data_IF_788757831040
#
_entry.id   IF_788757831040
#
_cell.length_a   1.000
_cell.length_b   1.000
_cell.length_c   1.000
_cell.angle_alpha   90.00
_cell.angle_beta   90.00
_cell.angle_gamma   90.00
#
_symmetry.space_group_name_H-M   'P 1'
#
loop_
_entity.id
_entity.type
_entity.pdbx_description
1 polymer ?
#
# COMPACT_ATOMS: atom_id res chain seq x y z
N UNK A 1 -6.23 -32.47 61.11
CA UNK A 1 -7.09 -31.87 59.76
C UNK A 1 -6.95 -30.30 59.50
N UNK A 2 -6.38 -30.61 58.74
CA UNK A 2 -5.63 -29.37 57.95
C UNK A 2 -6.60 -28.50 56.94
N UNK A 3 -7.34 -28.15 57.48
CA UNK A 3 -8.01 -26.78 55.91
C UNK A 3 -7.37 -25.89 55.54
N UNK A 4 -6.86 -26.41 54.51
CA UNK A 4 -5.92 -25.69 53.60
C UNK A 4 -6.89 -24.84 52.82
N UNK A 5 -6.75 -23.54 53.64
CA UNK A 5 -7.39 -22.35 53.11
C UNK A 5 -6.89 -21.83 51.22
N UNK A 6 -6.11 -22.31 51.12
CA UNK A 6 -5.36 -22.67 49.79
C UNK A 6 -6.36 -22.60 48.75
N UNK A 7 -7.17 -24.26 49.15
CA UNK A 7 -7.53 -24.92 47.96
C UNK A 7 -8.81 -24.16 47.41
N UNK A 8 -9.21 -23.14 48.30
CA UNK A 8 -10.38 -22.47 47.61
C UNK A 8 -10.51 -21.16 46.69
N UNK A 9 -9.05 -20.64 46.91
CA UNK A 9 -8.08 -19.70 46.16
C UNK A 9 -7.98 -20.26 44.90
N UNK A 10 -7.65 -21.35 44.54
CA UNK A 10 -7.34 -22.40 43.01
C UNK A 10 -8.61 -22.09 42.48
N UNK A 11 -8.35 -21.69 41.00
CA UNK A 11 -9.47 -21.56 39.95
C UNK A 11 -9.07 -23.13 39.53
N UNK A 12 -10.06 -24.11 40.33
CA UNK A 12 -10.04 -25.53 39.94
C UNK A 12 -10.71 -25.64 38.26
N UNK A 13 -10.49 -26.34 37.77
CA UNK A 13 -10.72 -27.02 36.25
C UNK A 13 -11.99 -28.48 36.62
N UNK A 14 -11.74 -29.04 37.73
CA UNK A 14 -12.48 -30.14 37.72
C UNK A 14 -14.24 -30.14 36.64
N UNK A 15 -14.76 -29.28 36.70
CA UNK A 15 -15.79 -29.18 35.99
C UNK A 15 -15.42 -29.09 34.25
N UNK A 16 -14.04 -28.41 33.77
CA UNK A 16 -13.47 -28.71 32.82
C UNK A 16 -12.72 -30.21 32.39
N UNK A 17 -12.89 -31.24 32.93
CA UNK A 17 -12.51 -32.58 32.58
C UNK A 17 -12.75 -32.97 31.02
N UNK A 18 -11.86 -33.93 30.86
CA UNK A 18 -11.84 -34.31 28.86
C UNK A 18 -13.30 -34.84 28.63
N UNK A 19 -13.67 -35.36 29.67
CA UNK A 19 -14.89 -36.26 29.29
C UNK A 19 -16.02 -35.28 29.42
N UNK A 20 -16.61 -34.17 30.24
CA UNK A 20 -17.25 -33.80 30.12
C UNK A 20 -17.30 -32.46 28.92
N UNK A 21 -15.52 -32.19 28.19
CA UNK A 21 -15.65 -30.99 27.31
C UNK A 21 -16.13 -32.12 25.62
N UNK A 22 -15.49 -32.94 26.07
CA UNK A 22 -16.62 -33.89 24.62
C UNK A 22 -17.64 -34.01 24.67
N UNK A 23 -18.35 -33.86 25.93
CA UNK A 23 -20.20 -33.95 25.68
C UNK A 23 -20.23 -32.65 25.69
N UNK A 24 -19.87 -31.77 26.37
CA UNK A 24 -20.50 -30.42 25.92
C UNK A 24 -19.78 -29.91 24.31
N UNK A 25 -19.17 -30.61 23.68
CA UNK A 25 -18.40 -29.88 22.40
C UNK A 25 -19.45 -30.64 21.94
N UNK A 26 -20.12 -32.31 21.48
CA UNK A 26 -21.02 -32.66 21.01
C UNK A 26 -22.44 -32.09 20.99
N UNK A 27 -22.91 -31.58 22.38
CA UNK A 27 -24.13 -30.99 22.68
C UNK A 27 -23.98 -29.74 21.47
N UNK A 28 -22.94 -28.59 21.24
CA UNK A 28 -22.78 -27.75 20.63
C UNK A 28 -22.53 -27.71 19.51
N UNK A 29 -22.49 -28.45 18.99
CA UNK A 29 -22.05 -29.24 17.29
C UNK A 29 -23.77 -28.69 16.77
N UNK A 30 -24.34 -29.11 17.16
CA UNK A 30 -25.64 -28.32 16.43
C UNK A 30 -25.60 -26.85 16.11
N UNK A 31 -25.10 -26.09 17.10
CA UNK A 31 -25.09 -24.65 16.55
C UNK A 31 -23.95 -24.39 15.77
N UNK A 32 -22.97 -24.85 15.36
CA UNK A 32 -22.21 -24.59 14.61
C UNK A 32 -22.15 -24.86 12.86
N UNK A 33 -21.62 -23.99 12.02
CA UNK A 33 -22.12 -24.45 10.79
C UNK A 33 -20.76 -24.81 10.10
N UNK A 34 -20.72 -25.46 9.07
CA UNK A 34 -19.49 -26.03 8.11
C UNK A 34 -18.56 -24.40 7.66
N UNK A 35 -17.20 -24.67 7.55
CA UNK A 35 -16.97 -23.85 7.34
C UNK A 35 -16.21 -24.09 5.22
N UNK A 36 -16.66 -22.79 4.63
CA UNK A 36 -17.13 -23.16 2.97
C UNK A 36 -15.64 -24.02 2.64
N UNK A 37 -15.95 -25.13 1.61
CA UNK A 37 -14.44 -25.64 1.25
C UNK A 37 -13.79 -25.16 0.28
N UNK A 38 -14.70 -23.94 -0.25
CA UNK A 38 -13.82 -23.03 -1.47
C UNK A 38 -12.85 -22.13 -1.14
N UNK A 39 -12.87 -21.91 0.71
CA UNK A 39 -12.21 -20.65 0.87
C UNK A 39 -11.03 -21.49 1.84
N UNK A 40 -10.37 -22.42 0.87
CA UNK A 40 -9.21 -23.21 1.34
C UNK A 40 -7.83 -22.73 2.39
N UNK A 41 -7.93 -21.73 1.37
CA UNK A 41 -6.53 -20.35 1.45
C UNK A 41 -6.85 -19.19 1.36
N UNK A 42 -5.97 -18.83 1.95
CA UNK A 42 -6.35 -16.75 2.45
C UNK A 42 -5.99 -16.42 1.18
N UNK A 43 -5.18 -16.22 0.05
CA UNK A 43 -5.04 -16.12 -1.08
C UNK A 43 -6.40 -15.94 -1.85
N UNK A 44 -7.59 -17.45 -1.65
CA UNK A 44 -8.82 -17.25 -2.18
C UNK A 44 -9.52 -16.37 -1.66
N UNK A 45 -9.67 -16.59 -0.51
CA UNK A 45 -9.97 -15.55 0.50
C UNK A 45 -10.00 -13.95 -0.23
N UNK A 46 -8.60 -13.70 0.12
CA UNK A 46 -8.22 -12.84 -0.53
C UNK A 46 -8.98 -11.91 -1.87
N UNK A 47 -8.56 -12.42 -2.86
CA UNK A 47 -9.99 -12.29 -3.81
C UNK A 47 -11.41 -12.35 -4.32
N UNK A 48 -12.21 -13.39 -3.10
CA UNK A 48 -13.33 -13.12 -3.37
C UNK A 48 -13.58 -12.10 -2.29
N UNK A 49 -13.05 -11.99 -1.23
CA UNK A 49 -13.12 -10.91 0.23
C UNK A 49 -12.26 -10.10 -0.07
N UNK A 50 -12.08 -9.07 -0.42
CA UNK A 50 -10.68 -8.42 -0.51
C UNK A 50 -10.39 -6.86 1.32
N UNK A 51 -11.85 -7.05 1.45
CA UNK A 51 -12.28 -6.58 2.73
C UNK A 51 -11.89 -7.01 3.99
N UNK A 52 -10.77 -6.81 5.26
CA UNK A 52 -10.99 -6.85 6.23
C UNK A 52 -11.26 -5.88 7.00
N UNK A 53 -12.30 -6.64 7.86
CA UNK A 53 -13.02 -5.52 9.03
C UNK A 53 -12.33 -5.93 10.70
N UNK A 54 -11.52 -5.26 11.35
CA UNK A 54 -11.06 -5.71 12.51
C UNK A 54 -11.99 -5.09 13.65
N UNK A 55 -12.09 -5.77 14.43
CA UNK A 55 -12.86 -5.51 15.62
C UNK A 55 -12.50 -6.43 17.20
N UNK A 56 -12.50 -5.33 18.23
CA UNK A 56 -12.28 -6.05 19.18
C UNK A 56 -13.14 -6.18 20.14
N UNK A 57 -13.92 -7.18 21.30
CA UNK A 57 -14.55 -7.34 22.21
C UNK A 57 -13.43 -7.62 23.44
N UNK A 58 -13.92 -7.11 24.82
CA UNK A 58 -13.34 -7.11 25.80
C UNK A 58 -14.57 -7.58 27.02
N UNK A 59 -13.71 -8.66 27.69
CA UNK A 59 -14.52 -9.31 28.86
C UNK A 59 -13.72 -9.57 30.08
N UNK A 60 -14.11 -8.48 30.93
CA UNK A 60 -13.82 -8.50 32.26
C UNK A 60 -14.61 -8.82 33.22
N UNK A 61 -13.68 -9.30 34.49
CA UNK A 61 -14.53 -9.22 35.57
C UNK A 61 -15.25 -8.33 36.47
N UNK A 62 -16.21 -7.97 36.77
CA UNK A 62 -17.00 -6.62 37.30
C UNK A 62 -18.56 -6.58 36.97
N UNK A 63 -19.17 -5.12 37.18
CA UNK A 63 -20.40 -5.26 37.38
C UNK A 63 -20.51 -4.54 36.01
N UNK A 64 -19.82 -3.91 35.40
CA UNK A 64 -19.99 -2.98 33.77
C UNK A 64 -19.30 -3.99 33.12
N UNK A 65 -20.24 -4.09 31.86
CA UNK A 65 -19.57 -4.66 30.48
C UNK A 65 -19.41 -3.75 29.81
N UNK A 66 -18.98 -2.22 30.02
CA UNK A 66 -18.64 -1.13 28.92
C UNK A 66 -17.65 -1.10 28.75
N UNK A 67 -16.52 -1.55 27.98
CA UNK A 67 -15.48 -1.11 27.32
C UNK A 67 -15.36 -0.09 26.16
N UNK A 68 -14.79 1.47 26.49
CA UNK A 68 -14.94 2.12 25.60
C UNK A 68 -14.07 2.02 23.86
N UNK A 69 -12.92 0.92 24.45
CA UNK A 69 -12.32 0.13 23.43
C UNK A 69 -12.82 -0.69 22.60
N UNK A 70 -13.78 -1.14 22.55
CA UNK A 70 -14.48 -1.78 21.88
C UNK A 70 -15.60 -1.41 20.71
N UNK A 71 -15.85 0.22 20.37
CA UNK A 71 -15.96 0.90 19.36
C UNK A 71 -15.57 0.74 18.19
N UNK A 72 -14.12 0.42 18.44
CA UNK A 72 -13.06 1.08 17.43
C UNK A 72 -13.66 -0.21 16.40
N UNK A 73 -13.45 0.58 15.08
CA UNK A 73 -13.35 -0.43 13.83
C UNK A 73 -12.25 -0.13 13.18
N UNK A 74 -11.97 -0.92 12.51
CA UNK A 74 -10.38 -0.68 11.48
C UNK A 74 -10.86 -1.36 10.09
N UNK A 75 -10.99 -1.02 8.86
CA UNK A 75 -10.75 -1.83 8.29
C UNK A 75 -10.17 -1.87 6.84
N UNK A 76 -8.88 -2.71 6.91
CA UNK A 76 -8.01 -3.46 5.74
C UNK A 76 -8.48 -3.35 4.34
N UNK A 77 -7.84 -2.66 2.91
CA UNK A 77 -8.20 -3.58 1.83
C UNK A 77 -6.80 -3.26 1.32
N UNK A 78 -6.40 -4.07 0.45
CA UNK A 78 -5.65 -3.48 -1.05
C UNK A 78 -5.83 -2.72 -1.89
N UNK A 79 -5.04 -1.86 -2.24
CA UNK A 79 -5.65 -0.81 -3.65
C UNK A 79 -5.56 -1.80 -4.42
N UNK A 80 -4.68 -2.47 -4.99
CA UNK A 80 -4.92 -3.56 -6.07
C UNK A 80 -5.90 -4.29 -6.33
N UNK A 81 -6.91 -4.49 -5.35
CA UNK A 81 -8.12 -5.50 -5.24
C UNK A 81 -8.99 -3.93 -5.98
N UNK A 82 -9.42 -3.03 -5.66
CA UNK A 82 -10.43 -1.84 -6.19
C UNK A 82 -9.64 -1.39 -7.61
N UNK A 83 -10.81 -1.28 -8.68
CA UNK A 83 -10.80 -0.64 -9.75
C UNK A 83 -10.66 0.36 -10.23
N UNK A 84 -8.94 0.94 -9.50
CA UNK A 84 -8.89 2.21 -10.07
C UNK A 84 -7.65 2.50 -11.05
N UNK A 85 -8.61 3.52 -11.66
CA UNK A 85 -6.97 4.23 -12.87
C UNK A 85 -5.66 4.83 -12.05
N UNK A 86 -4.77 4.69 -12.78
CA UNK A 86 -3.43 5.52 -12.49
C UNK A 86 -3.29 6.58 -11.92
N UNK A 87 -4.52 7.59 -12.58
CA UNK A 87 -4.88 8.78 -11.93
C UNK A 87 -5.29 8.86 -10.63
N UNK A 88 -6.79 7.66 -10.45
CA UNK A 88 -7.38 7.48 -9.04
C UNK A 88 -6.26 6.95 -8.06
N UNK A 89 -5.75 5.80 -8.55
CA UNK A 89 -4.83 5.54 -7.18
C UNK A 89 -4.03 6.98 -7.12
N UNK A 90 -3.30 6.93 -7.62
CA UNK A 90 -2.41 8.74 -7.22
C UNK A 90 -3.08 9.37 -6.18
N UNK A 91 -4.37 9.40 -6.82
CA UNK A 91 -5.04 10.96 -6.09
C UNK A 91 -5.76 10.30 -4.57
N UNK A 92 -6.14 8.96 -4.37
CA UNK A 92 -6.30 8.32 -3.34
C UNK A 92 -5.11 8.36 -2.59
N UNK A 93 -4.15 7.73 -2.96
CA UNK A 93 -2.80 7.47 -1.97
C UNK A 93 -2.79 9.06 -1.38
N UNK A 94 -2.73 10.45 -2.09
CA UNK A 94 -2.40 11.53 -1.74
C UNK A 94 -3.59 11.69 -0.73
N UNK A 95 -4.40 12.01 -0.98
CA UNK A 95 -5.93 12.06 0.15
C UNK A 95 -5.83 11.57 1.45
N UNK A 96 -5.31 10.13 1.38
CA UNK A 96 -5.21 8.83 2.20
C UNK A 96 -3.92 9.78 3.33
N UNK A 97 -3.16 10.09 2.66
CA UNK A 97 -1.35 9.70 3.28
C UNK A 97 -1.15 8.80 3.91
N UNK A 98 -0.95 9.12 5.63
CA UNK A 98 -0.32 8.03 6.57
C UNK A 98 -0.88 6.39 6.65
N UNK A 99 -2.21 6.53 6.18
CA UNK A 99 -3.28 6.00 6.13
C UNK A 99 -3.59 4.67 5.10
N UNK A 100 -2.03 4.78 3.92
CA UNK A 100 -1.35 3.81 3.45
C UNK A 100 -0.24 4.02 3.36
N UNK A 101 -0.21 2.36 3.63
CA UNK A 101 1.33 1.55 3.35
C UNK A 101 2.09 0.99 1.67
N UNK A 102 2.93 1.69 1.36
CA UNK A 102 3.17 1.70 0.31
C UNK A 102 4.23 -0.08 0.20
N UNK A 103 4.99 -0.90 1.06
CA UNK A 103 5.23 -1.75 1.36
C UNK A 103 4.36 -2.90 0.89
N UNK A 104 3.07 -2.64 2.22
CA UNK A 104 1.68 -3.98 1.77
C UNK A 104 1.06 -3.61 0.53
N UNK A 105 0.84 -2.58 -0.05
CA UNK A 105 -0.27 -1.75 -0.71
C UNK A 105 -1.40 -1.86 -0.07
N UNK A 106 -1.54 -1.70 1.76
CA UNK A 106 -2.57 -1.80 2.28
C UNK A 106 -3.20 -0.26 3.06
N UNK A 107 -4.54 -0.23 2.35
CA UNK A 107 -5.02 1.03 3.29
C UNK A 107 -6.05 0.68 4.20
N UNK A 108 -5.47 1.29 5.53
CA UNK A 108 -6.35 0.92 6.51
C UNK A 108 -6.96 2.68 7.30
N UNK A 109 -8.20 2.43 7.22
CA UNK A 109 -9.26 3.25 7.76
C UNK A 109 -9.48 2.69 9.28
N UNK A 110 -9.24 3.52 9.95
CA UNK A 110 -9.59 3.23 11.30
C UNK A 110 -10.46 4.64 11.71
N UNK A 111 -11.69 4.30 12.47
CA UNK A 111 -12.64 4.98 12.80
C UNK A 111 -12.89 5.07 14.39
N UNK A 112 -13.18 6.12 15.50
CA UNK A 112 -13.52 5.82 17.08
C UNK A 112 -14.25 6.76 17.43
N UNK A 113 -15.06 7.71 16.36
CA UNK A 113 -15.61 8.52 16.99
C UNK A 113 -17.17 8.39 16.94
N UNK A 114 -17.95 7.56 16.58
CA UNK A 114 -19.15 7.24 17.18
C UNK A 114 -19.22 6.29 18.53
N UNK A 115 -20.52 6.72 19.40
CA UNK A 115 -20.25 5.75 20.71
C UNK A 115 -20.41 4.40 19.98
N UNK A 116 -21.41 4.14 19.06
CA UNK A 116 -21.31 2.68 18.39
C UNK A 116 -20.65 1.87 17.75
N UNK A 117 -20.37 1.27 17.91
CA UNK A 117 -19.67 -0.08 16.39
C UNK A 117 -20.42 0.19 15.55
N UNK A 118 -21.70 0.04 15.54
CA UNK A 118 -22.52 -0.14 14.11
C UNK A 118 -22.02 1.04 13.44
N UNK A 119 -22.16 2.25 14.24
CA UNK A 119 -22.20 2.81 13.55
C UNK A 119 -20.76 3.72 12.96
N UNK A 120 -19.51 3.25 13.99
CA UNK A 120 -17.93 3.29 13.05
C UNK A 120 -18.00 2.36 11.72
N UNK A 121 -18.59 1.27 11.95
CA UNK A 121 -18.80 0.11 10.63
C UNK A 121 -19.37 0.80 9.43
N UNK A 122 -20.19 1.66 9.67
CA UNK A 122 -21.50 2.55 8.67
C UNK A 122 -20.39 3.15 8.11
N UNK A 123 -19.95 4.27 9.06
CA UNK A 123 -18.97 5.43 8.77
C UNK A 123 -17.56 4.88 7.95
N UNK A 124 -16.70 3.69 8.39
CA UNK A 124 -15.88 3.30 7.60
C UNK A 124 -16.16 3.23 6.16
N UNK A 125 -16.84 2.52 5.61
CA UNK A 125 -17.31 1.79 4.64
C UNK A 125 -17.97 3.54 3.57
N UNK A 126 -18.84 4.04 4.73
CA UNK A 126 -19.05 6.02 3.72
C UNK A 126 -17.24 6.28 3.26
N UNK A 127 -16.45 6.19 4.45
CA UNK A 127 -15.21 7.19 4.41
C UNK A 127 -15.00 6.14 2.49
N UNK A 128 -14.70 4.86 2.85
CA UNK A 128 -14.26 4.38 1.59
C UNK A 128 -14.65 4.77 0.49
N UNK A 129 -16.17 4.80 0.28
CA UNK A 129 -16.99 5.23 -0.99
C UNK A 129 -16.66 6.25 -0.95
N UNK A 130 -16.40 7.72 -0.03
CA UNK A 130 -16.26 8.82 -0.80
C UNK A 130 -14.81 9.46 -1.22
N UNK A 131 -14.17 8.32 -0.66
CA UNK A 131 -12.77 8.37 -1.29
C UNK A 131 -12.69 7.78 -2.27
N UNK A 132 -13.10 6.76 -2.79
CA UNK A 132 -12.72 5.75 -3.84
C UNK A 132 -13.97 7.07 -5.08
N UNK A 133 -14.94 7.66 -4.95
CA UNK A 133 -15.71 8.49 -5.81
C UNK A 133 -14.86 9.73 -6.21
N UNK A 134 -14.50 10.33 -4.84
CA UNK A 134 -13.67 11.34 -4.78
C UNK A 134 -12.15 11.11 -6.05
N UNK A 135 -11.56 10.23 -5.93
CA UNK A 135 -10.71 9.70 -6.26
C UNK A 135 -10.73 9.42 -8.01
N UNK A 136 -12.03 9.87 -8.37
CA UNK A 136 -12.24 9.25 -9.84
C UNK A 136 -12.25 10.89 -10.64
N UNK A 137 -12.73 12.23 -9.69
CA UNK A 137 -13.26 13.18 -10.17
C UNK A 137 -12.07 13.73 -10.44
N UNK A 138 -11.71 14.47 -11.36
CA UNK A 138 -10.59 15.47 -11.89
C UNK A 138 -11.13 17.10 -11.91
N UNK A 139 -10.13 17.63 -10.84
CA UNK A 139 -10.71 18.93 -10.17
C UNK A 139 -9.64 19.59 -11.31
N UNK A 140 -10.09 21.22 -11.59
CA UNK A 140 -9.41 22.16 -12.50
C UNK A 140 -8.13 22.29 -11.71
N UNK A 141 -7.40 22.46 -10.54
CA UNK A 141 -6.45 22.44 -10.02
C UNK A 141 -5.33 21.87 -9.92
N UNK A 142 -5.87 20.08 -10.32
CA UNK A 142 -4.83 19.05 -10.38
C UNK A 142 -4.02 19.05 -11.78
N UNK A 143 -4.44 20.41 -12.75
CA UNK A 143 -3.54 20.67 -13.96
C UNK A 143 -2.52 21.36 -13.76
N UNK A 144 -2.50 22.51 -12.54
CA UNK A 144 -1.01 23.12 -11.66
C UNK A 144 -0.43 21.92 -10.98
N UNK A 145 -0.71 20.97 -10.59
CA UNK A 145 0.51 19.70 -10.06
C UNK A 145 1.48 20.09 -10.29
N UNK A 146 2.50 20.70 -9.68
CA UNK A 146 3.96 20.87 -9.57
C UNK A 146 4.93 19.82 -9.96
N UNK A 147 6.14 19.53 -10.38
CA UNK A 147 7.08 18.49 -10.23
C UNK A 147 7.36 17.79 -8.88
N UNK A 148 7.53 19.11 -7.60
CA UNK A 148 7.46 18.34 -6.41
C UNK A 148 6.78 17.00 -6.14
N UNK A 149 5.42 17.60 -6.79
CA UNK A 149 4.37 16.67 -6.25
C UNK A 149 4.03 15.15 -6.99
N UNK A 150 4.78 15.21 -7.91
CA UNK A 150 4.80 13.86 -8.64
C UNK A 150 5.67 13.12 -7.71
N UNK A 151 4.99 12.14 -7.43
CA UNK A 151 5.34 11.00 -6.56
C UNK A 151 6.17 9.15 -7.26
N UNK A 152 6.54 10.04 -8.98
CA UNK A 152 7.50 9.26 -9.57
C UNK A 152 8.01 10.24 -10.53
N UNK A 153 9.07 10.01 -11.00
CA UNK A 153 10.13 10.80 -11.35
C UNK A 153 9.82 10.61 -13.09
N UNK A 154 9.71 11.43 -13.67
CA UNK A 154 9.49 11.53 -15.35
C UNK A 154 10.28 12.09 -15.90
N UNK A 155 10.89 11.44 -16.93
CA UNK A 155 12.04 12.05 -17.75
C UNK A 155 11.50 13.43 -18.46
N UNK A 156 10.46 13.19 -18.84
CA UNK A 156 9.93 13.94 -20.02
C UNK A 156 9.80 15.53 -19.32
N UNK A 157 10.71 16.21 -20.01
CA UNK A 157 10.28 17.89 -19.41
C UNK A 157 11.65 18.54 -18.36
N UNK A 158 11.60 16.76 -17.81
CA UNK A 158 12.65 16.93 -17.48
C UNK A 158 13.92 17.79 -16.62
N UNK A 159 14.37 18.50 -15.62
CA UNK A 159 15.77 19.24 -15.86
C UNK A 159 17.07 18.35 -16.66
N UNK A 160 17.02 17.43 -16.41
CA UNK A 160 18.11 16.30 -16.71
C UNK A 160 17.76 16.35 -18.60
N UNK A 161 16.27 16.54 -19.01
CA UNK A 161 16.53 16.28 -20.76
C UNK A 161 17.56 18.00 -20.92
N UNK A 162 16.55 18.71 -20.17
CA UNK A 162 17.17 19.84 -20.96
C UNK A 162 18.49 20.22 -20.81
N UNK A 163 19.31 19.59 -19.97
CA UNK A 163 20.47 19.85 -19.52
C UNK A 163 21.13 18.68 -20.74
N UNK A 164 21.02 17.75 -20.92
CA UNK A 164 20.70 16.85 -22.11
C UNK A 164 20.61 17.28 -23.30
N UNK A 165 20.30 18.03 -23.92
CA UNK A 165 19.63 18.38 -25.01
C UNK A 165 20.61 19.99 -25.31
N UNK A 166 20.89 20.58 -24.19
CA UNK A 166 22.23 21.46 -24.40
C UNK A 166 23.05 21.15 -24.51
N UNK A 167 23.90 19.62 -23.81
CA UNK A 167 24.85 19.43 -23.96
C UNK A 167 25.13 19.07 -25.58
N UNK A 168 24.07 17.85 -25.80
CA UNK A 168 23.61 17.32 -27.44
C UNK A 168 23.90 18.33 -28.82
N UNK A 169 23.45 19.63 -28.47
CA UNK A 169 23.61 21.13 -29.31
C UNK A 169 24.80 21.02 -29.21
N UNK A 170 25.78 21.21 -28.12
CA UNK A 170 26.96 21.34 -28.02
C UNK A 170 27.76 20.83 -28.90
N UNK A 171 28.10 19.24 -28.53
CA UNK A 171 28.51 18.51 -29.43
C UNK A 171 28.43 18.70 -30.77
N UNK A 172 27.38 19.23 -31.53
CA UNK A 172 26.97 18.77 -32.93
C UNK A 172 27.50 20.29 -33.37
N UNK A 173 27.43 20.99 -32.27
CA UNK A 173 28.25 22.04 -32.86
C UNK A 173 29.85 21.86 -33.23
N UNK A 174 30.42 21.44 -32.29
CA UNK A 174 31.63 21.26 -31.77
C UNK A 174 32.04 20.32 -33.44
N UNK A 175 31.29 19.20 -33.83
CA UNK A 175 31.48 17.99 -34.60
C UNK A 175 31.13 19.60 -35.96
N UNK A 176 30.17 20.73 -36.24
CA UNK A 176 30.25 20.91 -37.35
C UNK A 176 28.67 20.16 -38.27
N UNK A 177 28.29 19.84 -37.49
CA UNK A 177 26.83 18.93 -37.79
C UNK A 177 25.78 19.85 -37.48
N UNK A 178 24.87 19.89 -38.22
CA UNK A 178 23.84 20.81 -38.29
C UNK A 178 22.60 20.54 -36.76
N UNK A 179 21.93 21.63 -35.88
CA UNK A 179 21.55 21.08 -34.79
C UNK A 179 20.62 20.12 -34.38
N UNK A 180 20.44 18.94 -33.60
CA UNK A 180 19.69 18.32 -33.72
C UNK A 180 17.86 18.72 -33.41
N UNK A 181 17.40 17.80 -34.08
CA UNK A 181 15.30 18.24 -34.04
C UNK A 181 15.64 17.17 -33.17
N UNK A 182 14.27 18.04 -31.38
CA UNK A 182 14.05 16.81 -30.83
C UNK A 182 13.89 16.09 -30.87
N UNK A 183 12.73 15.77 -32.02
CA UNK A 183 12.57 14.06 -31.76
C UNK A 183 13.41 13.05 -33.00
N UNK A 184 14.41 13.96 -33.29
CA UNK A 184 15.43 12.73 -33.68
C UNK A 184 16.71 12.40 -32.51
N UNK A 185 16.50 13.10 -31.15
CA UNK A 185 16.56 13.01 -30.13
C UNK A 185 15.89 11.55 -29.40
N UNK A 186 15.09 11.69 -29.04
CA UNK A 186 13.92 11.08 -28.96
C UNK A 186 13.92 9.77 -28.95
N UNK A 187 14.18 9.87 -30.04
CA UNK A 187 14.38 8.23 -31.17
C UNK A 187 15.26 7.17 -31.34
N UNK A 188 16.62 8.44 -30.85
CA UNK A 188 17.84 7.39 -30.53
C UNK A 188 17.79 6.73 -29.20
N UNK A 189 18.25 5.27 -29.33
CA UNK A 189 18.49 4.57 -28.77
C UNK A 189 19.21 4.73 -27.38
N UNK A 190 20.69 5.15 -27.45
CA UNK A 190 21.23 5.86 -26.53
C UNK A 190 20.51 6.83 -25.34
N UNK A 191 19.59 8.11 -26.08
CA UNK A 191 18.84 8.37 -24.78
C UNK A 191 17.95 7.87 -24.39
N UNK A 192 17.25 6.92 -24.80
CA UNK A 192 16.39 6.01 -24.17
C UNK A 192 17.04 5.54 -23.33
N UNK A 193 17.81 4.69 -23.24
CA UNK A 193 18.84 4.16 -22.37
C UNK A 193 19.16 4.89 -21.62
N UNK A 194 19.70 6.05 -21.52
CA UNK A 194 19.94 6.62 -20.60
C UNK A 194 18.70 7.47 -19.52
N UNK A 195 17.61 7.65 -20.47
CA UNK A 195 16.74 8.14 -19.93
C UNK A 195 15.52 6.86 -18.51
N UNK A 196 15.79 5.98 -19.52
CA UNK A 196 15.43 4.81 -18.08
C UNK A 196 16.19 4.54 -17.14
N UNK A 197 17.98 4.70 -17.07
CA UNK A 197 18.79 4.50 -16.22
C UNK A 197 18.65 5.85 -15.25
N UNK A 198 18.17 6.67 -15.74
CA UNK A 198 17.57 8.69 -15.03
C UNK A 198 16.36 7.75 -13.98
N UNK A 199 15.65 7.50 -14.43
CA UNK A 199 14.20 6.90 -14.22
C UNK A 199 14.12 5.92 -13.22
N UNK A 200 15.10 4.74 -13.77
CA UNK A 200 15.39 3.87 -12.44
C UNK A 200 15.90 3.98 -11.77
N UNK A 201 17.29 4.97 -11.51
CA UNK A 201 18.05 5.45 -10.51
C UNK A 201 16.91 6.78 -9.25
N UNK A 202 16.35 7.49 -9.88
CA UNK A 202 15.55 8.72 -9.32
C UNK A 202 13.82 7.79 -8.48
N UNK A 203 13.82 6.06 -8.90
CA UNK A 203 11.59 5.89 -8.35
C UNK A 203 12.53 4.93 -7.80
N UNK A 204 13.64 3.64 -8.03
CA UNK A 204 13.73 2.74 -7.31
C UNK A 204 14.88 2.89 -5.97
N UNK A 205 15.68 4.05 -6.80
CA UNK A 205 16.98 4.74 -5.72
C UNK A 205 18.70 3.87 -6.18
N UNK A 206 19.40 4.46 -5.23
CA UNK A 206 20.62 4.39 -6.02
C UNK A 206 21.32 3.08 -5.08
N UNK A 207 21.02 2.15 -6.43
CA UNK A 207 21.76 0.55 -5.82
C UNK A 207 23.05 1.10 -6.88
N UNK A 208 23.72 -0.06 -6.58
CA UNK A 208 25.70 -0.17 -6.97
C UNK A 208 25.13 -0.81 -8.68
N UNK A 209 23.98 -1.29 -8.87
CA UNK A 209 23.87 -1.75 -10.17
C UNK A 209 23.04 -0.56 -11.04
N UNK A 210 21.90 0.24 -10.14
CA UNK A 210 22.02 1.45 -11.53
C UNK A 210 22.57 2.26 -11.10
N UNK A 211 23.63 2.82 -9.80
CA UNK A 211 24.63 3.54 -10.75
C UNK A 211 25.49 3.24 -11.90
N UNK A 212 26.09 1.31 -12.04
CA UNK A 212 27.02 1.22 -12.78
C UNK A 212 26.14 1.31 -14.30
N UNK A 213 24.67 1.02 -14.21
CA UNK A 213 23.83 1.10 -15.61
C UNK A 213 23.73 2.81 -16.00
N UNK A 214 23.46 3.37 -15.27
CA UNK A 214 23.40 4.74 -15.21
C UNK A 214 24.77 5.29 -15.91
N UNK A 215 26.28 4.71 -15.38
CA UNK A 215 27.59 4.53 -15.63
C UNK A 215 27.85 4.56 -17.40
N UNK A 216 27.21 3.33 -17.40
CA UNK A 216 27.26 2.97 -18.91
C UNK A 216 26.60 3.78 -19.87
N UNK A 217 25.07 3.87 -19.29
CA UNK A 217 24.55 4.83 -20.57
C UNK A 217 24.98 5.92 -21.11
N UNK A 218 25.91 6.94 -20.37
CA UNK A 218 26.43 8.22 -19.99
C UNK A 218 27.59 7.71 -20.99
N UNK A 219 28.68 6.95 -20.71
CA UNK A 219 29.40 6.24 -21.58
C UNK A 219 29.28 6.23 -22.81
N UNK A 220 28.21 5.18 -23.18
CA UNK A 220 27.28 5.16 -24.60
C UNK A 220 27.33 6.64 -25.49
N UNK A 221 26.40 7.08 -24.30
CA UNK A 221 25.89 8.74 -24.86
C UNK A 221 26.97 9.37 -25.53
N UNK A 222 28.08 9.58 -24.76
CA UNK A 222 29.21 10.14 -25.09
C UNK A 222 30.14 9.85 -25.60
N UNK A 223 30.69 8.47 -26.13
CA UNK A 223 31.41 7.46 -26.98
C UNK A 223 32.40 7.69 -26.27
N UNK A 224 32.91 7.69 -24.92
CA UNK A 224 34.09 7.59 -23.92
C UNK A 224 34.46 6.49 -23.76
N UNK A 225 35.25 5.48 -24.54
CA UNK A 225 35.48 4.48 -24.64
C UNK A 225 36.48 4.23 -23.06
N UNK A 226 36.04 3.29 -22.27
CA UNK A 226 36.99 2.74 -21.44
C UNK A 226 38.19 2.20 -21.63
N UNK A 227 39.54 3.12 -21.68
CA UNK A 227 40.85 2.64 -21.01
C UNK A 227 40.63 1.77 -20.03
N UNK A 228 41.40 0.50 -20.61
CA UNK A 228 41.10 -0.05 -19.37
C UNK A 228 41.88 -0.06 -18.11
#
# INVERSE_FOLDING_TARGET
RCNSSVNLKIPNFLHLTPPAIKKHCAALKQFCTKWPEELDTDEKCEVHFPIEVQISDYISAGPSIRNPKSRVVTLNIRLSSLNLDDHARKKLIWLVGHRYCKQTDILTIKTDRCPLRKQNYDYTFYLLTVLYHESWKVEPWEASKSREDMEIYKWDGSPSEATLNEIMVNIRQAEHKPAPTVDELRTSEEIKSYSESVEMLKNVGETDQNMHNYKEAVLRLFRLQHAA
#
